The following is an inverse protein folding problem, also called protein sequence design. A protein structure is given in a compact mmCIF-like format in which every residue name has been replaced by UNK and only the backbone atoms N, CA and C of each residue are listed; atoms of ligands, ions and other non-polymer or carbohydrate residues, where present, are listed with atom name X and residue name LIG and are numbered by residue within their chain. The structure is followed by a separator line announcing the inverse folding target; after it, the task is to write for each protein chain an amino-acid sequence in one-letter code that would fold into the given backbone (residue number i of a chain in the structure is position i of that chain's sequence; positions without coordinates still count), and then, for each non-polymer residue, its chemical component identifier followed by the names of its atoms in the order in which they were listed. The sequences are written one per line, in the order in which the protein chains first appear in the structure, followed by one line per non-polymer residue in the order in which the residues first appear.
data_IF_147052306591
#
_entry.id   IF_147052306591
#
_cell.length_a   1.000
_cell.length_b   1.000
_cell.length_c   1.000
_cell.angle_alpha   90.00
_cell.angle_beta   90.00
_cell.angle_gamma   90.00
#
_symmetry.space_group_name_H-M   'P 1'
#
loop_
_entity.id
_entity.type
_entity.pdbx_description
1 polymer ?
#
# COMPACT_ATOMS: atom_id res chain seq x y z
N UNK A 1 -11.87 -4.16 -8.57
CA UNK A 1 -11.56 -4.86 -7.78
C UNK A 1 -10.29 -4.88 -6.71
N UNK A 2 -10.14 -4.61 -5.52
CA UNK A 2 -8.62 -4.52 -4.71
C UNK A 2 -8.25 -5.76 -4.19
N UNK A 3 -7.12 -5.72 -4.62
CA UNK A 3 -6.03 -6.80 -4.17
C UNK A 3 -4.78 -6.09 -2.48
N UNK A 4 -4.72 -7.00 -1.95
CA UNK A 4 -3.64 -7.50 -0.92
C UNK A 4 -2.69 -7.92 -1.07
N UNK A 5 -1.10 -7.82 -0.73
CA UNK A 5 -0.09 -8.63 -1.02
C UNK A 5 0.70 -8.10 0.37
N UNK A 6 1.32 -9.49 0.90
CA UNK A 6 1.89 -9.16 2.34
C UNK A 6 2.84 -10.08 2.04
N UNK A 7 4.53 -9.38 2.84
CA UNK A 7 5.44 -10.48 2.74
C UNK A 7 6.38 -10.39 4.43
N UNK A 8 6.44 -11.46 4.30
CA UNK A 8 8.31 -11.69 5.57
C UNK A 8 8.79 -12.72 5.47
N UNK A 9 9.95 -12.03 5.41
CA UNK A 9 11.28 -13.08 4.76
C UNK A 9 12.47 -12.23 4.67
N UNK A 10 13.62 -13.24 4.42
CA UNK A 10 14.97 -12.76 3.89
C UNK A 10 15.00 -11.52 3.13
N UNK A 11 14.33 -11.58 2.13
CA UNK A 11 14.45 -10.73 0.82
C UNK A 11 13.93 -9.33 0.71
N UNK A 12 14.02 -8.61 0.55
CA UNK A 12 13.66 -6.75 0.49
C UNK A 12 12.39 -6.94 0.26
N UNK A 13 11.30 -6.66 1.36
CA UNK A 13 9.80 -6.77 1.01
C UNK A 13 9.28 -5.89 0.26
N UNK A 14 10.19 -4.68 0.22
CA UNK A 14 9.49 -3.65 -0.55
C UNK A 14 9.68 -4.04 -1.95
N UNK A 15 10.18 -4.93 -3.03
CA UNK A 15 11.09 -5.71 -4.00
C UNK A 15 9.70 -6.31 -4.26
N UNK A 16 9.10 -7.17 -3.56
CA UNK A 16 8.22 -8.70 -2.87
C UNK A 16 7.16 -7.71 -3.30
N UNK A 17 6.57 -6.80 -2.39
CA UNK A 17 5.12 -6.41 -2.59
C UNK A 17 4.75 -5.82 -3.70
N UNK A 18 5.62 -4.73 -4.46
CA UNK A 18 5.37 -3.67 -5.33
C UNK A 18 5.25 -5.17 -6.43
N UNK A 19 6.33 -6.18 -6.68
CA UNK A 19 6.07 -7.10 -7.83
C UNK A 19 4.79 -7.66 -7.87
N UNK A 20 4.36 -7.82 -6.49
CA UNK A 20 3.19 -8.83 -6.29
C UNK A 20 1.74 -7.56 -6.46
N UNK A 21 1.97 -6.16 -6.71
CA UNK A 21 1.17 -5.62 -6.64
C UNK A 21 1.25 -5.73 -8.50
N UNK A 22 2.00 -5.38 -9.16
CA UNK A 22 1.84 -5.06 -10.57
C UNK A 22 1.22 -6.59 -11.25
N UNK A 23 1.46 -7.95 -10.37
CA UNK A 23 0.91 -8.61 -10.73
C UNK A 23 -0.53 -8.92 -10.60
N UNK A 24 -1.24 -8.09 -10.02
CA UNK A 24 -2.69 -7.49 -9.58
C UNK A 24 -3.40 -6.63 -10.41
N UNK A 25 -2.49 -5.71 -11.35
CA UNK A 25 -2.54 -5.02 -12.49
C UNK A 25 -3.97 -4.77 -13.06
N UNK A 26 -4.12 -6.38 -13.61
CA UNK A 26 -5.08 -6.73 -14.65
C UNK A 26 -6.38 -6.60 -13.79
N UNK A 27 -6.60 -6.79 -12.79
CA UNK A 27 -7.74 -6.56 -12.03
C UNK A 27 -8.21 -5.11 -11.84
N UNK A 28 -7.43 -4.02 -12.37
CA UNK A 28 -7.92 -3.15 -11.92
C UNK A 28 -7.99 -2.30 -11.07
N UNK A 29 -7.62 -0.94 -11.04
CA UNK A 29 -7.34 -0.26 -9.63
C UNK A 29 -7.25 1.05 -9.80
N UNK A 30 -7.60 2.22 -8.65
CA UNK A 30 -7.19 3.59 -9.11
C UNK A 30 -6.13 4.21 -8.46
N UNK A 31 -5.84 3.40 -7.10
CA UNK A 31 -4.59 3.58 -6.35
C UNK A 31 -3.71 2.56 -5.65
N UNK A 32 -2.39 3.26 -5.30
CA UNK A 32 -2.29 1.54 -4.62
C UNK A 32 -0.94 2.39 -3.14
N UNK A 33 -0.37 1.37 -2.40
CA UNK A 33 -0.37 2.02 -1.38
C UNK A 33 0.71 0.65 -0.62
N UNK A 34 2.13 1.19 0.01
CA UNK A 34 2.30 -0.08 0.88
C UNK A 34 2.92 0.45 2.21
N UNK A 35 2.88 -0.47 2.89
CA UNK A 35 3.59 -0.11 4.31
C UNK A 35 4.57 -1.07 4.74
N UNK A 36 5.81 -0.67 4.81
CA UNK A 36 7.29 -1.19 4.85
C UNK A 36 7.87 -0.82 6.40
N UNK A 37 8.18 -1.89 6.94
CA UNK A 37 8.64 -1.85 8.10
C UNK A 37 10.35 -2.13 8.11
N UNK A 38 11.07 -1.17 8.11
CA UNK A 38 12.58 -0.40 8.32
C UNK A 38 13.32 -0.14 9.37
N UNK A 39 14.28 -0.73 9.76
CA UNK A 39 15.13 -0.05 10.66
C UNK A 39 14.80 0.91 11.59
N UNK A 40 14.11 2.07 10.66
CA UNK A 40 14.45 3.59 11.45
C UNK A 40 12.51 3.75 11.53
N UNK A 41 11.71 2.29 11.54
CA UNK A 41 10.18 2.51 11.79
C UNK A 41 10.04 2.18 10.92
N UNK A 42 8.45 2.15 11.00
CA UNK A 42 7.45 1.82 9.73
C UNK A 42 7.66 3.31 8.86
N UNK A 43 7.21 2.74 7.23
CA UNK A 43 7.48 3.95 6.29
C UNK A 43 6.02 3.28 5.56
N UNK A 44 5.15 4.41 5.29
CA UNK A 44 3.82 3.86 4.29
C UNK A 44 4.26 5.11 3.27
N UNK A 45 3.50 4.49 1.81
CA UNK A 45 3.89 5.02 0.62
C UNK A 45 2.81 4.86 -0.10
N UNK A 46 1.70 6.08 -0.63
CA UNK A 46 0.80 5.55 -1.06
C UNK A 46 0.52 6.38 -2.12
N UNK A 47 0.22 6.30 -3.25
CA UNK A 47 -0.18 7.10 -4.81
C UNK A 47 -1.60 6.69 -5.60
N UNK A 48 -1.83 7.89 -5.99
CA UNK A 48 -3.24 7.48 -7.01
C UNK A 48 -2.89 7.32 -8.49
N UNK A 49 -3.12 6.30 -8.98
CA UNK A 49 -2.72 6.05 -10.29
C UNK A 49 -2.33 4.70 -10.64
N UNK A 50 -1.54 4.39 -11.68
CA UNK A 50 -0.82 3.70 -12.01
C UNK A 50 0.54 3.05 -10.97
N UNK A 51 0.58 1.61 -10.41
CA UNK A 51 1.86 1.31 -9.50
C UNK A 51 2.99 1.28 -9.89
N UNK A 52 3.09 2.07 -11.53
CA UNK A 52 4.41 2.36 -11.88
C UNK A 52 4.64 3.91 -11.10
N UNK A 53 3.52 4.99 -10.69
CA UNK A 53 3.67 5.74 -10.24
C UNK A 53 3.96 5.78 -8.53
N UNK A 54 3.75 4.68 -7.72
CA UNK A 54 4.01 4.00 -6.64
C UNK A 54 5.54 3.70 -6.83
N UNK A 55 5.98 3.24 -8.11
CA UNK A 55 7.13 2.33 -7.93
C UNK A 55 8.05 3.77 -7.76
N UNK A 56 8.05 4.97 -9.41
CA UNK A 56 8.63 5.69 -9.09
C UNK A 56 8.97 6.50 -8.27
N UNK A 57 8.07 6.33 -7.23
CA UNK A 57 7.96 7.66 -6.22
C UNK A 57 9.06 7.32 -4.99
N UNK A 58 9.05 5.42 -4.83
CA UNK A 58 10.08 4.92 -3.80
C UNK A 58 11.29 4.37 -4.35
N UNK A 59 11.59 4.93 -6.06
CA UNK A 59 12.99 4.22 -6.15
C UNK A 59 13.94 5.07 -5.66
N UNK A 60 13.81 6.54 -5.41
CA UNK A 60 15.32 7.22 -4.67
C UNK A 60 15.09 6.70 -3.47
N UNK A 61 14.13 6.17 -2.67
CA UNK A 61 14.17 6.34 -1.19
C UNK A 61 15.27 5.49 -0.56
N UNK A 62 15.37 4.36 -1.57
CA UNK A 62 16.27 3.11 -0.92
C UNK A 62 15.95 2.44 0.31
N UNK A 63 14.31 2.28 0.04
CA UNK A 63 13.51 1.83 1.16
C UNK A 63 14.00 -0.04 1.39
N UNK A 64 14.44 -0.74 2.31
CA UNK A 64 14.61 -1.90 2.97
C UNK A 64 14.02 -2.11 3.95
N UNK A 65 13.65 -3.11 4.05
CA UNK A 65 12.65 -4.07 5.40
C UNK A 65 12.08 -5.58 4.92
N UNK A 66 11.97 -6.12 5.69
CA UNK A 66 11.65 -7.57 5.60
C UNK A 66 10.07 -8.20 5.98
N UNK A 67 9.41 -7.36 6.16
CA UNK A 67 8.15 -7.12 6.48
C UNK A 67 7.29 -5.72 5.82
N UNK A 68 6.54 -6.51 4.47
CA UNK A 68 5.48 -5.13 4.20
C UNK A 68 4.04 -5.78 3.81
N UNK A 69 3.37 -4.76 3.77
CA UNK A 69 1.82 -5.03 3.28
C UNK A 69 1.77 -4.01 1.64
N UNK A 70 0.75 -4.24 1.25
CA UNK A 70 0.21 -3.28 -0.18
C UNK A 70 -0.88 -3.81 -0.37
N UNK A 71 -1.33 -2.89 -1.12
CA UNK A 71 -2.49 -2.56 -1.68
C UNK A 71 -2.81 -2.04 -2.44
N UNK A 72 -4.25 -2.77 -3.55
CA UNK A 72 -4.35 -1.85 -4.99
C UNK A 72 -5.66 -1.90 -4.52
N UNK A 73 -6.52 -0.77 -4.79
CA UNK A 73 -7.37 -0.11 -4.18
C UNK A 73 -7.96 0.12 -5.83
N UNK A 74 -9.40 -0.34 -5.63
CA UNK A 74 -10.72 0.42 -6.49
C UNK A 74 -11.71 0.94 -5.96
N UNK A 75 -12.20 2.34 -6.03
CA UNK A 75 -13.44 3.31 -5.49
C UNK A 75 -14.02 2.91 -5.62
N UNK A 76 -15.03 2.43 -4.53
CA UNK A 76 -16.31 1.92 -4.09
C UNK A 76 -16.76 3.01 -3.34
N UNK A 77 -15.81 3.48 -2.31
CA UNK A 77 -16.19 4.52 -1.75
C UNK A 77 -15.25 5.97 -1.29
N UNK A 78 -15.62 6.89 -2.00
CA UNK A 78 -14.57 7.92 -1.57
C UNK A 78 -13.89 8.15 -3.18
N UNK A 79 -13.35 9.30 -3.38
CA UNK A 79 -12.43 9.86 -4.51
C UNK A 79 -11.68 9.19 -4.83
N UNK A 80 -10.81 7.94 -5.72
CA UNK A 80 -9.31 8.09 -6.11
C UNK A 80 -8.32 9.20 -5.65
N UNK A 81 -7.15 9.07 -4.75
CA UNK A 81 -6.70 10.24 -4.12
C UNK A 81 -5.79 9.42 -3.52
N UNK A 82 -4.69 10.10 -3.32
CA UNK A 82 -3.08 9.70 -2.27
C UNK A 82 -3.64 9.67 -0.77
N UNK A 83 -4.70 10.46 -0.52
CA UNK A 83 -4.73 9.98 1.40
C UNK A 83 -5.71 9.05 0.88
N UNK A 84 -7.06 8.92 0.13
CA UNK A 84 -7.56 7.61 0.46
C UNK A 84 -7.08 5.95 -0.10
N UNK A 85 -6.09 6.08 -0.51
CA UNK A 85 -5.49 5.11 -0.94
C UNK A 85 -5.13 4.42 0.40
N UNK A 86 -4.91 2.74 0.29
CA UNK A 86 -4.32 1.85 1.35
C UNK A 86 -2.60 1.65 1.12
N UNK A 87 -1.90 1.47 2.45
CA UNK A 87 -2.60 1.48 3.57
C UNK A 87 -2.64 2.79 4.18
N UNK A 88 -3.67 2.76 5.63
CA UNK A 88 -4.17 3.78 6.43
C UNK A 88 -3.15 3.98 7.43
N UNK A 89 -2.94 4.63 8.19
CA UNK A 89 -1.94 4.48 9.55
C UNK A 89 -3.20 5.17 10.34
N UNK A 90 -2.29 4.79 11.41
CA UNK A 90 -2.65 5.60 12.92
C UNK A 90 -2.28 6.97 12.84
N UNK A 91 -2.42 7.74 14.01
CA UNK A 91 -1.98 9.20 14.33
C UNK A 91 -0.50 8.78 14.68
N UNK A 92 0.17 7.69 15.67
CA UNK A 92 1.32 7.44 15.59
C UNK A 92 2.45 7.11 14.23
N UNK A 93 1.48 6.72 13.25
CA UNK A 93 2.38 6.00 12.19
C UNK A 93 3.24 5.11 12.38
N UNK A 94 2.58 4.16 13.34
CA UNK A 94 3.04 2.54 13.86
C UNK A 94 2.39 1.35 13.63
N UNK A 95 0.71 1.82 13.16
CA UNK A 95 -0.07 0.61 13.18
C UNK A 95 -0.52 0.86 11.62
N UNK A 96 -0.42 0.15 10.64
CA UNK A 96 -0.86 0.31 9.05
C UNK A 96 -1.89 -0.59 8.84
N UNK A 97 -2.96 -0.70 8.20
CA UNK A 97 -4.43 -1.63 8.03
C UNK A 97 -4.95 -1.29 6.49
N UNK A 98 -4.72 -2.13 5.56
CA UNK A 98 -5.65 -2.24 4.52
C UNK A 98 -7.24 -3.00 4.56
N UNK A 99 -7.69 -2.64 4.40
CA UNK A 99 -8.98 -3.38 4.06
C UNK A 99 -9.74 -3.41 2.50
N UNK A 100 -10.59 -4.25 2.40
CA UNK A 100 -11.33 -4.44 1.13
C UNK A 100 -12.71 -4.56 1.24
N UNK A 101 -13.44 -3.06 1.50
CA UNK A 101 -14.87 -3.04 2.07
C UNK A 101 -15.17 -1.71 2.52
N UNK A 102 -16.13 -1.59 3.32
CA UNK A 102 -16.36 -0.48 3.98
C UNK A 102 -17.09 -0.84 5.40
N UNK A 103 -16.56 -0.46 6.15
CA UNK A 103 -16.86 -0.29 7.36
C UNK A 103 -18.14 0.37 8.05
N UNK A 104 -18.87 -0.04 8.73
CA UNK A 104 -20.18 0.28 8.68
C UNK A 104 -20.33 1.69 9.74
N UNK A 105 -19.66 2.08 10.40
CA UNK A 105 -19.71 3.27 11.33
C UNK A 105 -18.10 3.84 11.15
N UNK A 106 -17.82 3.91 10.19
CA UNK A 106 -17.23 4.71 9.33
C UNK A 106 -17.30 6.38 9.76
N UNK A 107 -18.06 6.50 10.47
CA UNK A 107 -18.19 8.16 10.49
C UNK A 107 -18.05 8.05 12.02
N UNK A 108 -17.46 7.53 12.64
CA UNK A 108 -17.96 7.27 14.02
C UNK A 108 -16.27 7.71 14.63
#
# INVERSE_FOLDING_TARGET
MCGIVGYIGDENASDIVIDGLKRLEYRGYDSAGIALCTKDGMMVRKKKGRIKNLEDMIAGENLYGHLAIGHTRWATHGAPSDANAHPHCDRSGKIAVVHNGIVENFMQ
#
